data_IF_687700501225
#
_entry.id   IF_687700501225
#
_cell.length_a   1.000
_cell.length_b   1.000
_cell.length_c   1.000
_cell.angle_alpha   90.00
_cell.angle_beta   90.00
_cell.angle_gamma   90.00
#
_symmetry.space_group_name_H-M   'P 1'
#
loop_
_entity.id
_entity.type
_entity.pdbx_description
1 polymer ?
#
# COMPACT_ATOMS: atom_id res chain seq x y z
N UNK A 1 10.45 7.61 -11.75
CA UNK A 1 11.18 8.91 -12.40
C UNK A 1 12.45 8.44 -13.54
N UNK A 2 13.03 8.85 -14.37
CA UNK A 2 14.32 8.20 -15.30
C UNK A 2 15.50 8.60 -14.59
N UNK A 3 16.12 7.65 -14.35
CA UNK A 3 17.55 7.81 -13.75
C UNK A 3 18.62 8.40 -14.76
N UNK A 4 18.46 10.20 -14.97
CA UNK A 4 19.93 10.59 -15.45
C UNK A 4 19.58 12.25 -14.85
N UNK A 5 21.13 12.45 -14.45
CA UNK A 5 21.11 13.90 -13.89
C UNK A 5 20.28 14.87 -14.23
N UNK A 6 20.25 15.80 -13.28
CA UNK A 6 19.08 17.06 -13.24
C UNK A 6 17.78 16.48 -13.15
N UNK A 7 17.32 15.17 -13.06
CA UNK A 7 15.99 14.68 -13.20
C UNK A 7 15.19 14.92 -11.97
N UNK A 8 15.94 14.61 -10.87
CA UNK A 8 15.33 15.12 -9.21
C UNK A 8 15.33 16.71 -9.60
N UNK A 9 16.43 17.65 -9.85
CA UNK A 9 16.02 18.70 -9.53
C UNK A 9 14.87 19.19 -10.45
N UNK A 10 14.78 18.72 -11.88
CA UNK A 10 13.78 19.40 -12.27
C UNK A 10 12.42 19.05 -11.77
N UNK A 11 12.27 17.67 -10.95
CA UNK A 11 11.36 17.43 -10.10
C UNK A 11 10.79 17.74 -8.91
N UNK A 12 11.89 18.43 -8.29
CA UNK A 12 11.81 18.85 -6.81
C UNK A 12 11.30 21.02 -7.21
N UNK A 13 11.61 21.23 -8.23
CA UNK A 13 11.22 22.44 -8.43
C UNK A 13 9.53 22.96 -8.65
N UNK A 14 8.79 22.19 -9.10
CA UNK A 14 7.01 22.39 -9.19
C UNK A 14 6.80 22.70 -7.35
N UNK A 15 7.30 21.52 -6.63
CA UNK A 15 7.25 21.94 -4.96
C UNK A 15 7.38 23.24 -4.36
N UNK A 16 8.90 23.46 -4.90
CA UNK A 16 9.58 25.22 -4.60
C UNK A 16 8.00 26.17 -5.05
N UNK A 17 7.93 26.00 -6.34
CA UNK A 17 7.09 27.33 -7.39
C UNK A 17 5.62 27.32 -6.40
N UNK A 18 5.22 25.91 -5.70
CA UNK A 18 3.62 25.46 -5.38
C UNK A 18 4.14 26.34 -3.54
N UNK A 19 4.94 26.92 -3.55
CA UNK A 19 5.45 27.07 -1.97
C UNK A 19 5.63 26.21 -0.82
N UNK A 20 6.02 25.08 -1.15
CA UNK A 20 6.08 24.05 -0.60
C UNK A 20 7.60 24.28 0.07
N UNK A 21 7.48 23.23 1.90
CA UNK A 21 9.27 23.56 2.17
C UNK A 21 9.50 22.12 2.13
N UNK A 22 10.62 21.74 1.08
CA UNK A 22 10.74 19.69 1.43
C UNK A 22 11.64 19.84 2.80
N UNK A 23 11.41 18.91 3.63
CA UNK A 23 11.54 18.48 4.72
C UNK A 23 12.61 17.15 4.63
N UNK A 24 12.46 16.47 4.25
CA UNK A 24 13.50 15.18 3.55
C UNK A 24 13.12 14.60 1.99
N UNK A 25 14.52 14.42 1.39
CA UNK A 25 14.42 13.40 0.01
C UNK A 25 14.98 12.44 0.24
N UNK A 26 14.58 11.08 0.69
CA UNK A 26 14.92 9.73 0.14
C UNK A 26 14.48 9.30 -1.06
N UNK A 27 15.97 8.87 -1.41
CA UNK A 27 15.98 8.48 -2.96
C UNK A 27 16.58 6.63 -2.24
N UNK A 28 15.40 6.11 -3.04
CA UNK A 28 15.19 4.14 -2.65
C UNK A 28 15.64 3.70 -3.64
N UNK A 29 16.62 3.27 -3.34
CA UNK A 29 17.65 2.53 -3.88
C UNK A 29 17.40 0.89 -4.26
N UNK A 30 16.61 0.16 -5.46
CA UNK A 30 16.41 -0.98 -5.40
C UNK A 30 17.30 -1.86 -6.36
N UNK A 31 18.40 -2.73 -5.98
CA UNK A 31 18.73 -3.52 -6.54
C UNK A 31 18.15 -4.63 -7.59
N UNK A 32 16.86 -5.01 -6.97
CA UNK A 32 16.25 -5.44 -8.04
C UNK A 32 14.94 -5.28 -8.95
N UNK A 33 15.02 -4.00 -8.82
CA UNK A 33 14.25 -3.22 -9.97
C UNK A 33 15.44 -3.26 -11.04
N UNK A 34 15.19 -4.09 -12.30
CA UNK A 34 15.95 -3.97 -13.86
C UNK A 34 15.65 -2.57 -14.02
N UNK A 35 14.99 -1.88 -13.94
CA UNK A 35 13.98 -0.70 -14.31
C UNK A 35 14.53 0.54 -14.40
N UNK A 36 15.27 1.21 -15.27
CA UNK A 36 15.59 2.75 -15.38
C UNK A 36 15.03 3.55 -14.82
N UNK A 37 13.72 3.46 -14.16
CA UNK A 37 12.91 4.56 -13.20
C UNK A 37 13.35 4.25 -11.48
N UNK A 38 13.60 5.29 -10.96
CA UNK A 38 13.67 5.27 -9.50
C UNK A 38 12.94 5.69 -8.93
N UNK A 39 12.76 5.66 -7.29
CA UNK A 39 11.46 5.91 -6.70
C UNK A 39 12.43 6.82 -5.94
N UNK A 40 11.53 7.79 -5.45
CA UNK A 40 11.87 9.15 -4.86
C UNK A 40 10.57 9.34 -3.74
N UNK A 41 11.39 9.36 -2.32
CA UNK A 41 10.15 9.81 -1.47
C UNK A 41 10.18 11.35 -1.13
N UNK A 42 9.57 12.15 -1.21
CA UNK A 42 9.59 13.42 -0.89
C UNK A 42 8.56 13.67 0.29
N UNK A 43 9.50 14.59 1.47
CA UNK A 43 8.37 14.68 2.56
C UNK A 43 8.60 16.37 2.62
N UNK A 44 7.76 17.06 2.16
CA UNK A 44 7.37 18.69 2.29
C UNK A 44 6.13 18.47 3.36
N UNK A 45 6.50 20.32 3.38
CA UNK A 45 5.36 20.85 4.65
C UNK A 45 4.48 21.51 3.24
N UNK A 46 3.11 21.69 3.19
CA UNK A 46 2.22 22.30 1.68
C UNK A 46 1.08 22.83 2.69
N UNK A 47 0.23 23.93 2.37
CA UNK A 47 -1.11 23.69 2.33
C UNK A 47 -1.88 22.65 1.82
N UNK A 48 -3.38 22.15 2.13
CA UNK A 48 -3.76 21.63 1.52
C UNK A 48 -4.55 21.89 0.38
N UNK A 49 -4.71 23.05 0.11
CA UNK A 49 -5.38 23.74 -1.32
C UNK A 49 -4.77 23.86 -2.45
N UNK A 50 -3.51 23.35 -2.26
CA UNK A 50 -2.16 23.49 -2.95
C UNK A 50 -1.62 22.39 -3.65
N UNK A 51 -2.32 21.62 -2.97
CA UNK A 51 -2.15 19.91 -3.54
C UNK A 51 -2.02 19.21 -4.56
N UNK A 52 -3.73 19.73 -4.76
CA UNK A 52 -3.92 18.98 -6.27
C UNK A 52 -3.50 20.25 -7.54
N UNK A 53 -2.65 21.76 -7.44
CA UNK A 53 -2.12 22.06 -8.01
C UNK A 53 -0.67 21.91 -8.42
N UNK A 54 -0.19 21.14 -7.22
CA UNK A 54 1.34 20.52 -7.04
C UNK A 54 0.76 19.30 -7.97
N UNK A 55 0.23 18.40 -7.86
CA UNK A 55 -0.42 17.03 -8.70
C UNK A 55 -0.33 17.31 -9.95
N UNK A 56 -0.98 18.08 -10.41
CA UNK A 56 -1.37 18.55 -11.95
C UNK A 56 -0.15 18.99 -13.02
N UNK A 57 0.93 19.85 -11.92
CA UNK A 57 2.07 20.17 -12.29
C UNK A 57 3.22 19.08 -12.36
N UNK A 58 3.58 18.68 -11.17
CA UNK A 58 3.83 17.20 -11.43
C UNK A 58 4.10 15.87 -12.66
N UNK A 59 2.60 15.87 -12.70
CA UNK A 59 2.17 15.09 -13.63
C UNK A 59 2.29 15.46 -15.43
N UNK A 60 1.82 16.69 -15.35
CA UNK A 60 2.26 17.71 -16.60
C UNK A 60 3.53 17.54 -16.78
N UNK A 61 4.61 17.38 -16.27
CA UNK A 61 5.82 17.82 -16.52
C UNK A 61 6.72 15.93 -16.68
N UNK A 62 5.68 14.90 -16.56
CA UNK A 62 5.97 13.67 -16.26
C UNK A 62 6.74 12.92 -16.01
N UNK A 63 6.26 13.79 -14.46
CA UNK A 63 6.42 12.64 -13.09
C UNK A 63 5.22 12.13 -13.01
N UNK A 64 5.70 10.51 -12.68
CA UNK A 64 4.50 9.65 -12.35
C UNK A 64 4.52 9.57 -9.96
N UNK A 65 3.52 10.27 -10.05
CA UNK A 65 3.60 9.91 -8.61
C UNK A 65 2.48 8.33 -8.47
N UNK A 66 3.56 8.03 -7.17
CA UNK A 66 2.90 6.79 -7.51
C UNK A 66 2.01 6.55 -5.78
N UNK A 67 2.44 7.57 -5.03
CA UNK A 67 1.63 7.23 -4.12
C UNK A 67 2.31 9.30 -3.12
N UNK A 68 0.83 9.70 -2.88
CA UNK A 68 0.81 10.76 -2.41
C UNK A 68 -0.22 10.85 -0.15
N UNK A 69 0.61 12.02 0.20
CA UNK A 69 0.17 12.23 2.03
C UNK A 69 0.91 11.37 2.51
N UNK A 70 0.84 11.39 4.16
CA UNK A 70 0.70 10.35 4.64
C UNK A 70 -0.68 10.02 4.20
N UNK A 71 -0.85 9.18 3.46
CA UNK A 71 -2.03 8.24 3.40
C UNK A 71 -2.06 7.67 4.93
N UNK A 72 -2.58 8.30 5.86
CA UNK A 72 -3.15 7.25 7.19
C UNK A 72 -4.16 6.25 6.34
N UNK A 73 -3.79 5.53 6.48
CA UNK A 73 -4.33 4.19 6.55
C UNK A 73 -5.24 4.00 7.59
N UNK A 74 -6.30 4.87 7.54
CA UNK A 74 -7.36 5.50 8.37
C UNK A 74 -8.17 4.14 8.89
N UNK A 75 -8.56 3.19 8.15
CA UNK A 75 -9.54 2.07 8.79
C UNK A 75 -8.50 1.21 8.77
N UNK A 76 -8.70 0.26 9.68
CA UNK A 76 -8.13 -1.30 9.96
C UNK A 76 -9.51 -1.81 10.08
N UNK A 77 -9.19 -3.13 9.41
CA UNK A 77 -10.20 -4.43 9.52
C UNK A 77 -9.19 -6.00 9.27
N UNK A 78 -9.14 -6.63 10.93
CA UNK A 78 -8.81 -7.35 11.06
C UNK A 78 -9.74 -8.98 10.69
N UNK A 79 -9.19 -9.75 10.00
CA UNK A 79 -9.77 -11.10 9.21
C UNK A 79 -9.03 -11.91 9.75
N UNK A 80 -9.97 -13.67 10.24
CA UNK A 80 -9.35 -14.60 10.68
C UNK A 80 -9.70 -15.43 9.21
N UNK A 81 -8.15 -16.39 8.75
CA UNK A 81 -8.07 -17.24 7.69
C UNK A 81 -7.84 -18.27 8.45
N UNK A 82 -8.78 -19.40 8.40
CA UNK A 82 -8.28 -20.68 9.11
C UNK A 82 -8.33 -21.49 8.14
N UNK A 83 -7.42 -22.58 7.83
CA UNK A 83 -6.80 -23.83 6.99
C UNK A 83 -5.83 -24.44 6.82
N UNK A 84 -5.18 -25.08 5.90
CA UNK A 84 -3.77 -25.20 5.65
C UNK A 84 -2.75 -24.31 5.14
N UNK A 85 -2.42 -23.01 6.29
CA UNK A 85 -2.06 -22.09 5.88
C UNK A 85 -0.52 -22.37 5.35
N UNK A 86 0.31 -22.94 5.85
CA UNK A 86 1.61 -23.48 5.89
C UNK A 86 1.84 -24.16 4.47
N UNK A 87 0.80 -24.84 3.78
CA UNK A 87 0.92 -25.15 2.35
C UNK A 87 0.53 -24.37 1.02
N UNK A 88 -0.07 -22.97 1.51
CA UNK A 88 -0.48 -22.11 0.94
C UNK A 88 0.48 -21.12 0.76
N UNK A 89 0.57 -20.07 -0.42
CA UNK A 89 1.17 -18.84 -0.53
C UNK A 89 0.59 -17.73 0.23
N UNK A 90 0.89 -17.55 1.60
CA UNK A 90 0.56 -16.17 2.19
C UNK A 90 1.15 -14.69 1.07
N UNK A 91 2.34 -15.16 0.46
CA UNK A 91 3.19 -13.88 0.26
C UNK A 91 1.93 -13.54 -0.83
N UNK A 92 1.77 -14.33 -1.73
CA UNK A 92 0.81 -14.12 -3.08
C UNK A 92 -0.47 -13.19 -2.56
N UNK A 93 -0.75 -14.00 -1.08
CA UNK A 93 -2.24 -13.05 -0.60
C UNK A 93 -1.62 -11.64 -0.27
N UNK A 94 -0.76 -11.34 0.98
CA UNK A 94 -0.31 -10.13 0.89
C UNK A 94 0.24 -9.10 -0.39
N UNK A 95 0.68 -9.73 -1.23
CA UNK A 95 1.21 -8.96 -2.96
C UNK A 95 -0.19 -8.63 -3.62
N UNK A 96 -1.11 -9.32 -3.57
CA UNK A 96 -2.64 -9.09 -4.41
C UNK A 96 -3.09 -7.93 -3.47
N UNK A 97 -2.91 -7.58 -2.15
CA UNK A 97 -3.38 -6.38 -1.54
C UNK A 97 -2.72 -5.26 -1.76
N UNK A 98 -1.02 -5.82 -1.20
CA UNK A 98 -0.24 -4.25 -1.20
C UNK A 98 0.20 -3.70 -2.84
N UNK A 99 0.00 -4.60 -4.06
CA UNK A 99 -0.06 -3.83 -5.05
C UNK A 99 -1.31 -3.64 -5.49
N UNK A 100 -2.30 -2.99 -4.62
CA UNK A 100 -3.63 -2.27 -4.88
C UNK A 100 -3.34 -0.59 -4.72
N UNK A 101 -1.97 -0.23 -4.33
CA UNK A 101 -1.83 0.77 -3.57
C UNK A 101 -2.02 1.67 -2.90
N UNK A 102 -3.50 1.44 -2.38
CA UNK A 102 -4.82 2.13 -1.55
C UNK A 102 -4.78 1.09 -0.39
N UNK A 103 -4.66 -0.15 -0.24
CA UNK A 103 -4.74 -0.99 0.99
C UNK A 103 -3.12 -1.50 1.30
N UNK A 104 -2.91 -2.09 2.47
CA UNK A 104 -1.75 -3.19 2.81
C UNK A 104 -2.11 -4.25 3.92
N UNK A 105 -1.46 -5.09 4.00
CA UNK A 105 -1.49 -5.86 5.29
C UNK A 105 -0.29 -5.38 6.15
N UNK A 106 -1.17 -5.06 7.11
CA UNK A 106 0.01 -4.32 8.15
C UNK A 106 0.12 -5.26 9.28
N UNK A 107 -0.09 -6.25 9.92
CA UNK A 107 -0.43 -7.31 10.78
C UNK A 107 -0.47 -8.75 10.41
N UNK A 108 0.14 -9.60 10.97
CA UNK A 108 -0.31 -11.33 10.33
C UNK A 108 0.13 -11.77 11.41
N UNK A 109 -0.40 -12.71 12.60
CA UNK A 109 -0.57 -13.90 13.57
C UNK A 109 -0.79 -14.83 13.01
N UNK A 110 0.07 -15.65 13.26
CA UNK A 110 -0.27 -17.41 12.26
C UNK A 110 -0.09 -18.25 13.73
N UNK A 111 -1.27 -18.88 14.53
CA UNK A 111 -0.70 -20.19 15.16
C UNK A 111 -1.27 -21.35 14.09
N UNK A 112 -0.21 -22.41 14.94
CA UNK A 112 -0.36 -23.71 14.27
C UNK A 112 -0.56 -24.23 15.28
N UNK A 113 -1.21 -25.28 15.71
CA UNK A 113 -1.64 -26.16 16.90
C UNK A 113 -0.28 -27.88 16.69
N UNK A 114 -0.13 -27.60 15.36
CA UNK A 114 0.64 -29.43 14.98
C UNK A 114 0.34 -29.16 13.42
N UNK A 115 2.21 -29.64 12.41
CA UNK A 115 2.55 -29.82 11.19
C UNK A 115 1.24 -30.44 10.62
N UNK A 116 0.70 -31.04 10.91
CA UNK A 116 -0.66 -31.82 10.14
C UNK A 116 -2.65 -31.30 10.13
N UNK A 117 -2.20 -30.01 11.43
CA UNK A 117 -3.16 -29.34 11.89
C UNK A 117 -3.70 -28.35 11.24
N UNK A 118 -4.84 -27.62 10.72
CA UNK A 118 -5.20 -26.42 10.52
C UNK A 118 -4.60 -25.23 11.35
N UNK A 119 -4.09 -24.36 10.77
CA UNK A 119 -3.53 -23.34 11.25
C UNK A 119 -4.84 -21.71 10.98
N UNK A 120 -4.33 -21.22 12.07
CA UNK A 120 -5.45 -19.95 11.39
C UNK A 120 -4.37 -18.64 11.79
N UNK A 121 -5.12 -17.79 11.02
CA UNK A 121 -3.93 -16.70 11.00
C UNK A 121 -4.79 -15.29 11.28
N UNK A 122 -4.86 -14.42 11.90
CA UNK A 122 -4.94 -13.24 12.13
C UNK A 122 -4.83 -12.20 11.21
N UNK A 123 -5.14 -11.88 10.37
CA UNK A 123 -4.44 -10.51 9.09
C UNK A 123 -5.31 -9.15 9.89
N UNK A 124 -4.40 -8.60 10.01
CA UNK A 124 -5.12 -6.69 9.49
C UNK A 124 -4.69 -5.92 8.83
N UNK A 125 -5.84 -5.68 8.13
CA UNK A 125 -5.84 -5.11 6.44
C UNK A 125 -5.70 -3.73 6.78
N UNK A 126 -4.73 -2.28 6.65
CA UNK A 126 -5.34 -1.24 6.44
C UNK A 126 -5.36 -0.30 4.96
N UNK A 127 -6.29 0.44 5.12
CA UNK A 127 -7.14 1.08 3.97
C UNK A 127 -7.33 2.79 3.93
N UNK A 128 -7.08 3.21 2.91
CA UNK A 128 -7.48 4.60 2.74
C UNK A 128 -8.76 4.70 3.24
N UNK A 129 -10.08 4.34 2.83
CA UNK A 129 -11.34 4.82 3.00
C UNK A 129 -12.20 3.35 2.94
N UNK A 130 -13.43 3.47 3.39
CA UNK A 130 -14.28 2.49 3.35
C UNK A 130 -13.99 1.68 1.98
N UNK A 131 -14.59 2.31 0.86
CA UNK A 131 -14.64 1.44 -0.48
C UNK A 131 -13.50 0.66 -1.03
N UNK A 132 -12.27 1.17 -0.45
CA UNK A 132 -11.00 0.45 -0.78
C UNK A 132 -10.40 -0.54 0.43
N UNK A 133 -11.01 -0.73 1.24
CA UNK A 133 -11.11 -1.85 2.22
C UNK A 133 -11.98 -2.43 1.67
N UNK A 134 -12.96 -2.61 1.68
CA UNK A 134 -14.35 -3.80 0.50
C UNK A 134 -13.45 -4.10 -0.37
N UNK A 135 -12.86 -3.55 -0.77
CA UNK A 135 -12.15 -3.84 -2.35
C UNK A 135 -10.95 -4.59 -1.84
N UNK A 136 -10.22 -4.65 -1.22
CA UNK A 136 -9.18 -5.50 0.20
C UNK A 136 -10.31 -6.69 0.48
N UNK A 137 -11.01 -6.57 1.04
CA UNK A 137 -11.89 -7.63 1.61
C UNK A 137 -12.64 -8.66 0.36
N UNK A 138 -12.50 -7.96 -0.88
CA UNK A 138 -13.52 -9.12 -2.06
C UNK A 138 -12.31 -9.81 -2.78
N UNK A 139 -10.90 -8.94 -2.72
CA UNK A 139 -9.38 -10.05 -2.50
C UNK A 139 -9.48 -10.99 -2.02
N UNK A 140 -9.72 -10.28 -0.06
CA UNK A 140 -9.22 -11.93 0.93
C UNK A 140 -10.36 -12.83 0.54
N UNK A 141 -11.66 -12.56 0.33
CA UNK A 141 -12.55 -13.53 -0.43
C UNK A 141 -12.17 -14.34 -1.25
N UNK A 142 -12.06 -14.11 -2.34
CA UNK A 142 -11.43 -14.40 -3.59
C UNK A 142 -10.38 -15.51 -3.41
N UNK A 143 -9.68 -14.83 -2.55
CA UNK A 143 -7.83 -15.68 -1.88
C UNK A 143 -8.50 -17.05 -1.51
N UNK A 144 -9.22 -16.32 -0.56
CA UNK A 144 -9.94 -17.85 0.54
C UNK A 144 -10.48 -18.91 0.13
N UNK A 145 -10.96 -18.67 -0.81
CA UNK A 145 -12.42 -19.35 -1.81
C UNK A 145 -11.17 -20.28 -2.92
N UNK A 146 -9.95 -19.62 -3.35
CA UNK A 146 -9.21 -20.01 -4.38
C UNK A 146 -7.91 -21.21 -3.41
N UNK A 147 -7.43 -20.79 -2.19
CA UNK A 147 -6.81 -21.38 -0.95
C UNK A 147 -8.12 -22.59 -0.41
N UNK A 148 -8.99 -22.39 -0.81
CA UNK A 148 -10.06 -23.74 0.20
C UNK A 148 -9.48 -23.13 1.48
N UNK A 149 -9.57 -21.89 1.88
CA UNK A 149 -9.96 -21.23 3.47
C UNK A 149 -10.22 -20.84 3.88
N UNK A 150 -11.20 -21.02 4.74
CA UNK A 150 -12.54 -20.08 5.81
C UNK A 150 -11.87 -18.67 6.12
N UNK A 151 -12.51 -18.18 5.55
CA UNK A 151 -12.04 -16.48 6.08
C UNK A 151 -13.66 -16.10 6.70
N UNK A 152 -12.85 -15.72 8.06
CA UNK A 152 -14.15 -15.33 9.12
C UNK A 152 -13.38 -13.43 9.35
N UNK A 153 -15.06 -12.43 8.81
CA UNK A 153 -14.90 -11.48 8.83
C UNK A 153 -15.02 -10.93 10.51
N UNK A 154 -15.06 -9.82 10.61
CA UNK A 154 -16.13 -8.90 11.79
C UNK A 154 -17.27 -8.57 11.97
N UNK A 155 -18.12 -9.18 12.56
CA UNK A 155 -19.32 -8.90 12.44
C UNK A 155 -19.08 -6.96 12.42
N UNK A 156 -19.93 -6.43 11.54
CA UNK A 156 -20.32 -5.15 11.78
C UNK A 156 -21.82 -4.72 12.48
N UNK A 157 -21.64 -3.84 13.30
CA UNK A 157 -22.04 -3.49 14.44
C UNK A 157 -23.04 -2.31 13.69
N UNK A 158 -24.10 -2.90 12.93
CA UNK A 158 -25.23 -2.15 12.03
C UNK A 158 -25.17 -0.83 13.85
N UNK A 159 -25.29 -0.13 13.55
CA UNK A 159 -25.55 1.38 14.31
C UNK A 159 -26.46 2.08 13.38
#
# INVERSE_FOLDING_TARGET
MKDAPGQLVAALKPISEAGGNIIAVIHEWDPTLRSKTRIVQVVLDLPEDRVDGLVESLTSRGVSILRMGEERLLMKRSVIMIGHLMHTDLSDTVDQIDCTGFAEVVEIHMTMPGIAQRSSALLTVSATNAAHMETAMEILRAVAKKKDLLLVEPMEESI
#
